data_IF_186882309195
#
_entry.id   IF_186882309195
#
_cell.length_a   1.000
_cell.length_b   1.000
_cell.length_c   1.000
_cell.angle_alpha   90.00
_cell.angle_beta   90.00
_cell.angle_gamma   90.00
#
_symmetry.space_group_name_H-M   'P 1'
#
loop_
_entity.id
_entity.type
_entity.pdbx_description
1 polymer ?
2 polymer ?
3 non-polymer ?
4 non-polymer ?
5 water ?
#
# COMPACT_ATOMS: atom_id res chain seq x y z
N UNK A 7 30.77 31.81 -9.54
CA UNK A 7 29.75 31.32 -10.51
C UNK A 7 29.61 29.78 -10.66
N UNK A 8 30.14 28.96 -9.75
CA UNK A 8 29.98 27.47 -9.96
C UNK A 8 29.38 26.72 -8.74
N UNK A 9 28.41 25.86 -8.98
CA UNK A 9 27.67 25.29 -7.87
C UNK A 9 28.23 23.90 -7.65
N UNK A 10 29.42 23.83 -7.11
CA UNK A 10 30.16 22.61 -7.16
C UNK A 10 30.56 22.05 -5.78
N UNK A 11 30.12 22.69 -4.70
CA UNK A 11 30.10 22.09 -3.39
C UNK A 11 28.72 21.43 -3.15
N UNK A 12 28.66 20.11 -3.08
CA UNK A 12 27.38 19.41 -3.10
C UNK A 12 27.24 18.53 -1.93
N UNK A 13 26.02 18.41 -1.47
CA UNK A 13 25.69 17.47 -0.46
C UNK A 13 24.36 16.76 -0.79
N UNK A 14 24.29 15.48 -0.54
CA UNK A 14 23.03 14.75 -0.73
C UNK A 14 22.67 14.07 0.54
N UNK A 15 21.45 14.31 0.91
CA UNK A 15 20.90 13.78 2.10
C UNK A 15 19.83 12.71 1.78
N UNK A 16 19.92 11.52 2.35
CA UNK A 16 18.86 10.44 2.10
C UNK A 16 18.14 10.07 3.38
N UNK A 17 16.82 10.15 3.38
CA UNK A 17 16.06 10.01 4.61
C UNK A 17 15.02 8.89 4.48
N UNK A 18 15.25 7.73 5.12
CA UNK A 18 14.35 6.58 5.03
C UNK A 18 13.16 6.71 5.91
N UNK A 19 11.98 6.81 5.33
CA UNK A 19 10.77 6.78 6.13
C UNK A 19 10.22 5.33 6.20
N UNK A 20 9.18 5.12 6.96
CA UNK A 20 8.59 3.77 7.09
C UNK A 20 7.85 3.32 5.81
N UNK A 21 7.12 4.20 5.15
CA UNK A 21 6.40 3.84 3.91
C UNK A 21 6.64 4.78 2.72
N UNK A 22 6.32 4.29 1.52
CA UNK A 22 6.37 5.09 0.31
C UNK A 22 5.44 6.34 0.42
N UNK A 23 4.29 6.17 1.03
CA UNK A 23 3.37 7.29 1.25
C UNK A 23 3.90 8.36 2.19
N UNK A 24 4.54 7.94 3.27
CA UNK A 24 5.08 8.89 4.19
C UNK A 24 6.14 9.76 3.45
N UNK A 25 6.92 9.16 2.57
CA UNK A 25 7.98 9.92 1.89
C UNK A 25 7.38 10.88 0.82
N UNK A 26 6.31 10.44 0.22
CA UNK A 26 5.64 11.22 -0.80
C UNK A 26 5.10 12.43 -0.15
N UNK A 27 4.54 12.24 1.02
CA UNK A 27 3.88 13.34 1.66
C UNK A 27 4.88 14.33 2.16
N UNK A 28 5.89 13.84 2.88
CA UNK A 28 7.06 14.63 3.28
C UNK A 28 7.58 15.61 2.20
N UNK A 29 7.81 15.06 1.01
CA UNK A 29 8.16 15.76 -0.16
C UNK A 29 7.14 16.85 -0.52
N UNK A 30 5.88 16.52 -0.64
CA UNK A 30 4.91 17.51 -0.87
C UNK A 30 4.84 18.64 0.16
N UNK A 31 5.04 18.33 1.40
CA UNK A 31 4.87 19.30 2.47
C UNK A 31 6.16 20.13 2.66
N UNK A 32 7.29 19.59 2.27
CA UNK A 32 8.54 20.35 2.35
C UNK A 32 8.58 21.53 1.35
N UNK A 33 8.55 22.76 1.81
CA UNK A 33 8.48 23.88 0.86
C UNK A 33 9.54 24.88 1.26
N UNK A 34 10.74 24.60 0.78
CA UNK A 34 11.91 25.36 1.12
C UNK A 34 11.72 26.71 0.50
N UNK A 35 11.96 27.79 1.27
CA UNK A 35 12.10 29.10 0.69
C UNK A 35 13.35 29.73 1.37
N UNK A 36 14.53 29.44 0.81
CA UNK A 36 15.76 29.90 1.45
C UNK A 36 15.90 31.39 1.35
N UNK A 37 16.75 31.95 2.20
CA UNK A 37 17.08 33.37 2.12
C UNK A 37 18.23 33.59 1.21
N UNK A 38 18.79 32.51 0.66
CA UNK A 38 19.99 32.57 -0.13
C UNK A 38 19.74 32.81 -1.62
N UNK A 39 20.57 33.63 -2.28
CA UNK A 39 20.39 33.80 -3.72
C UNK A 39 20.36 32.42 -4.38
N UNK A 40 19.46 32.21 -5.36
CA UNK A 40 19.49 31.00 -6.21
C UNK A 40 20.79 30.83 -7.01
N UNK A 41 21.47 31.93 -7.36
CA UNK A 41 22.79 31.87 -7.99
C UNK A 41 23.81 31.20 -7.06
N UNK A 42 23.59 31.20 -5.74
CA UNK A 42 24.58 30.68 -4.77
C UNK A 42 24.26 29.28 -4.21
N UNK A 43 23.00 28.95 -4.22
CA UNK A 43 22.50 27.87 -3.44
C UNK A 43 21.26 27.35 -4.18
N UNK A 44 21.20 26.05 -4.31
CA UNK A 44 20.10 25.37 -4.89
C UNK A 44 19.81 24.09 -4.19
N UNK A 45 18.51 23.80 -4.12
CA UNK A 45 18.03 22.56 -3.50
C UNK A 45 16.98 21.90 -4.38
N UNK A 46 17.14 20.61 -4.58
CA UNK A 46 16.22 19.73 -5.31
C UNK A 46 15.86 18.62 -4.40
N UNK A 47 14.59 18.25 -4.42
CA UNK A 47 14.21 17.11 -3.57
C UNK A 47 13.16 16.22 -4.21
N UNK A 48 13.04 14.97 -3.79
CA UNK A 48 12.13 14.06 -4.43
C UNK A 48 12.10 12.83 -3.55
N UNK A 49 11.26 11.86 -3.86
CA UNK A 49 11.26 10.58 -3.19
C UNK A 49 11.27 9.45 -4.14
N UNK A 50 11.90 8.37 -3.66
CA UNK A 50 11.88 7.12 -4.33
C UNK A 50 11.50 6.08 -3.28
N UNK A 51 10.43 5.34 -3.53
CA UNK A 51 9.89 4.38 -2.56
C UNK A 51 9.77 5.02 -1.24
N UNK A 52 10.32 4.41 -0.19
CA UNK A 52 10.15 5.01 1.13
C UNK A 52 11.24 6.08 1.47
N UNK A 53 12.15 6.36 0.52
CA UNK A 53 13.31 7.30 0.81
C UNK A 53 13.08 8.68 0.23
N UNK A 54 13.33 9.70 1.03
CA UNK A 54 13.38 11.08 0.54
C UNK A 54 14.83 11.48 0.18
N UNK A 55 15.02 12.06 -1.00
CA UNK A 55 16.30 12.42 -1.52
C UNK A 55 16.35 13.96 -1.60
N UNK A 56 17.35 14.60 -0.93
CA UNK A 56 17.52 16.05 -1.02
C UNK A 56 18.98 16.36 -1.45
N UNK A 57 19.12 16.93 -2.62
CA UNK A 57 20.36 17.27 -3.24
C UNK A 57 20.57 18.83 -3.13
N UNK A 58 21.59 19.24 -2.37
CA UNK A 58 22.08 20.64 -2.34
C UNK A 58 23.28 20.84 -3.25
N UNK A 59 23.38 22.03 -3.81
CA UNK A 59 24.50 22.47 -4.64
C UNK A 59 24.76 23.90 -4.21
N UNK A 60 26.02 24.27 -4.02
CA UNK A 60 26.32 25.63 -3.54
C UNK A 60 27.68 26.09 -4.01
N UNK A 61 27.89 27.39 -3.99
CA UNK A 61 29.18 27.92 -4.43
C UNK A 61 30.29 27.76 -3.42
N UNK A 62 29.93 27.58 -2.14
CA UNK A 62 30.96 27.40 -1.12
C UNK A 62 30.39 26.86 0.13
N UNK A 63 31.27 26.58 1.07
CA UNK A 63 30.90 25.87 2.28
C UNK A 63 30.08 26.73 3.21
N UNK A 64 30.27 28.04 3.15
CA UNK A 64 29.59 28.97 4.05
C UNK A 64 28.10 28.96 3.72
N UNK A 65 27.80 29.16 2.44
CA UNK A 65 26.45 29.13 1.96
C UNK A 65 25.81 27.77 2.24
N UNK A 66 26.50 26.71 1.87
CA UNK A 66 25.98 25.37 2.12
C UNK A 66 25.58 25.21 3.58
N UNK A 67 26.45 25.60 4.53
CA UNK A 67 26.19 25.32 5.95
C UNK A 67 24.86 25.96 6.35
N UNK A 68 24.72 27.25 6.03
CA UNK A 68 23.50 27.99 6.28
C UNK A 68 22.24 27.29 5.69
N UNK A 69 22.34 26.83 4.44
CA UNK A 69 21.19 26.31 3.70
C UNK A 69 20.77 24.94 4.21
N UNK A 70 21.76 24.05 4.37
CA UNK A 70 21.48 22.68 4.79
C UNK A 70 20.88 22.55 6.16
N UNK A 71 21.44 23.24 7.15
CA UNK A 71 20.90 23.17 8.50
C UNK A 71 19.44 23.57 8.54
N UNK A 72 19.12 24.64 7.83
CA UNK A 72 17.76 25.19 7.87
C UNK A 72 16.73 24.18 7.30
N UNK A 73 17.06 23.56 6.17
CA UNK A 73 16.19 22.60 5.57
C UNK A 73 16.04 21.36 6.42
N UNK A 74 17.14 20.90 6.98
CA UNK A 74 17.06 19.81 7.92
C UNK A 74 16.11 20.13 9.06
N UNK A 75 16.02 21.38 9.47
CA UNK A 75 15.06 21.71 10.54
C UNK A 75 13.64 21.47 10.07
N UNK A 76 13.35 21.87 8.84
CA UNK A 76 12.01 21.64 8.29
C UNK A 76 11.65 20.15 8.26
N UNK A 77 12.61 19.36 7.86
CA UNK A 77 12.42 17.95 7.71
C UNK A 77 12.12 17.30 9.08
N UNK A 78 12.87 17.69 10.08
CA UNK A 78 12.61 17.22 11.45
C UNK A 78 11.22 17.55 11.88
N UNK A 79 10.72 18.73 11.52
CA UNK A 79 9.38 19.14 11.95
C UNK A 79 8.34 18.20 11.34
N UNK A 80 8.53 17.90 10.06
CA UNK A 80 7.67 16.99 9.33
C UNK A 80 7.75 15.59 9.91
N UNK A 81 8.93 15.15 10.34
CA UNK A 81 9.07 13.83 11.06
C UNK A 81 8.37 13.82 12.42
N UNK A 82 8.47 14.89 13.20
CA UNK A 82 7.76 14.98 14.47
C UNK A 82 6.26 14.83 14.19
N UNK A 83 5.71 15.62 13.28
CA UNK A 83 4.27 15.64 12.99
C UNK A 83 3.81 14.27 12.57
N UNK A 84 4.57 13.62 11.73
CA UNK A 84 4.24 12.27 11.32
C UNK A 84 4.26 11.25 12.44
N UNK A 85 5.23 11.38 13.35
CA UNK A 85 5.29 10.60 14.59
C UNK A 85 4.00 10.73 15.42
N UNK A 86 3.54 11.95 15.58
CA UNK A 86 2.33 12.19 16.36
C UNK A 86 1.12 11.50 15.66
N UNK A 87 0.94 11.76 14.37
CA UNK A 87 -0.20 11.27 13.67
C UNK A 87 -0.31 9.75 13.54
N UNK A 88 0.79 9.07 13.26
CA UNK A 88 0.78 7.63 13.08
C UNK A 88 0.57 6.84 14.36
N UNK A 89 0.60 7.50 15.51
CA UNK A 89 0.46 6.82 16.77
C UNK A 89 -0.84 7.18 17.40
N UNK A 90 -1.83 7.49 16.60
CA UNK A 90 -3.21 7.52 17.09
C UNK A 90 -4.22 6.96 16.03
N UNK B 7 24.35 -5.95 24.04
CA UNK B 7 24.58 -5.77 22.56
C UNK B 7 23.63 -4.72 21.99
N UNK B 8 23.18 -4.97 20.77
CA UNK B 8 22.65 -3.94 19.91
C UNK B 8 21.41 -4.50 19.23
N UNK B 9 20.38 -3.69 19.16
CA UNK B 9 19.12 -4.10 18.60
C UNK B 9 19.09 -3.93 17.09
N UNK B 10 19.87 -4.75 16.41
CA UNK B 10 20.05 -4.62 14.98
C UNK B 10 19.58 -5.80 14.12
N UNK B 11 18.91 -6.76 14.69
CA UNK B 11 18.10 -7.67 13.90
C UNK B 11 16.68 -7.00 13.81
N UNK B 12 16.23 -6.63 12.63
CA UNK B 12 14.94 -5.89 12.54
C UNK B 12 14.00 -6.62 11.68
N UNK B 13 12.73 -6.36 11.94
CA UNK B 13 11.67 -6.84 11.08
C UNK B 13 10.53 -5.83 10.96
N UNK B 14 10.09 -5.56 9.74
CA UNK B 14 9.04 -4.59 9.55
C UNK B 14 7.85 -5.32 8.93
N UNK B 15 6.72 -5.17 9.57
CA UNK B 15 5.54 -5.90 9.14
C UNK B 15 4.49 -4.84 8.73
N UNK B 16 3.87 -5.00 7.55
CA UNK B 16 2.77 -4.05 7.08
C UNK B 16 1.49 -4.82 6.85
N UNK B 17 0.41 -4.41 7.49
CA UNK B 17 -0.85 -5.09 7.45
C UNK B 17 -2.00 -4.19 6.94
N UNK B 18 -2.46 -4.45 5.73
CA UNK B 18 -3.57 -3.70 5.12
C UNK B 18 -5.00 -4.16 5.55
N UNK B 19 -5.65 -3.33 6.34
CA UNK B 19 -7.02 -3.51 6.65
C UNK B 19 -7.92 -2.98 5.53
N UNK B 20 -9.22 -3.09 5.73
CA UNK B 20 -10.19 -2.58 4.73
C UNK B 20 -10.36 -1.08 4.85
N UNK B 21 -10.26 -0.55 6.05
CA UNK B 21 -10.40 0.86 6.23
C UNK B 21 -9.37 1.44 7.19
N UNK B 22 -9.37 2.75 7.25
CA UNK B 22 -8.52 3.49 8.14
C UNK B 22 -8.98 3.27 9.55
N UNK B 23 -10.28 3.14 9.75
CA UNK B 23 -10.89 3.05 11.10
C UNK B 23 -10.45 1.77 11.71
N UNK B 24 -10.51 0.72 10.91
CA UNK B 24 -10.04 -0.59 11.32
C UNK B 24 -8.60 -0.48 11.76
N UNK B 25 -7.75 0.16 10.98
CA UNK B 25 -6.31 0.12 11.32
C UNK B 25 -5.96 0.99 12.51
N UNK B 26 -6.70 2.06 12.70
CA UNK B 26 -6.51 2.85 13.91
C UNK B 26 -6.93 2.01 15.11
N UNK B 27 -8.13 1.47 15.06
CA UNK B 27 -8.64 0.66 16.16
C UNK B 27 -7.67 -0.46 16.51
N UNK B 28 -7.33 -1.29 15.53
CA UNK B 28 -6.41 -2.39 15.72
C UNK B 28 -5.16 -1.95 16.48
N UNK B 29 -4.70 -0.74 16.18
CA UNK B 29 -3.53 -0.15 16.83
C UNK B 29 -3.83 0.16 18.29
N UNK B 30 -4.99 0.78 18.54
CA UNK B 30 -5.49 1.15 19.88
C UNK B 30 -5.71 -0.03 20.79
N UNK B 31 -5.99 -1.19 20.20
CA UNK B 31 -6.36 -2.39 20.97
C UNK B 31 -5.16 -3.30 21.22
N UNK B 32 -4.16 -3.19 20.37
CA UNK B 32 -2.97 -3.97 20.50
C UNK B 32 -2.25 -3.41 21.71
N UNK B 33 -2.08 -4.25 22.69
CA UNK B 33 -1.39 -3.87 23.93
C UNK B 33 -0.45 -5.01 24.28
N UNK B 34 0.78 -4.92 23.76
CA UNK B 34 1.87 -5.94 23.82
C UNK B 34 2.30 -6.56 25.18
N UNK B 35 3.01 -5.83 26.05
CA UNK B 35 3.54 -6.41 27.34
C UNK B 35 4.29 -7.74 27.20
N UNK B 36 5.43 -7.73 26.51
CA UNK B 36 6.17 -8.95 26.24
C UNK B 36 6.89 -9.47 27.48
N UNK B 37 7.41 -10.69 27.41
CA UNK B 37 8.08 -11.29 28.57
C UNK B 37 9.56 -11.00 28.45
N UNK B 38 9.94 -10.55 27.26
CA UNK B 38 11.33 -10.23 26.92
C UNK B 38 11.83 -8.92 27.50
N UNK B 39 13.08 -8.89 27.95
CA UNK B 39 13.73 -7.64 28.34
C UNK B 39 13.61 -6.54 27.25
N UNK B 40 13.24 -5.33 27.66
CA UNK B 40 13.23 -4.25 26.71
C UNK B 40 14.62 -3.99 26.13
N UNK B 41 15.69 -4.37 26.83
CA UNK B 41 17.05 -4.29 26.30
C UNK B 41 17.28 -5.31 25.20
N UNK B 42 16.40 -6.31 25.07
CA UNK B 42 16.66 -7.39 24.10
C UNK B 42 15.70 -7.32 22.92
N UNK B 43 14.63 -6.57 23.10
CA UNK B 43 13.54 -6.65 22.14
C UNK B 43 12.68 -5.45 22.33
N UNK B 44 12.33 -4.85 21.20
CA UNK B 44 11.66 -3.57 21.16
C UNK B 44 10.58 -3.67 20.07
N UNK B 45 9.39 -3.17 20.34
CA UNK B 45 8.36 -3.17 19.30
C UNK B 45 7.68 -1.82 19.18
N UNK B 46 7.44 -1.39 17.97
CA UNK B 46 6.80 -0.11 17.76
C UNK B 46 5.65 -0.37 16.84
N UNK B 47 4.46 0.12 17.14
CA UNK B 47 3.31 -0.05 16.17
C UNK B 47 2.52 1.23 15.89
N UNK B 48 1.99 1.32 14.68
CA UNK B 48 1.33 2.56 14.26
C UNK B 48 0.56 2.32 13.01
N UNK B 49 -0.15 3.35 12.55
CA UNK B 49 -0.92 3.17 11.31
C UNK B 49 -0.99 4.40 10.45
N UNK B 50 -1.03 4.14 9.16
CA UNK B 50 -1.19 5.19 8.23
C UNK B 50 -2.33 4.78 7.28
N UNK B 51 -3.38 5.61 7.15
CA UNK B 51 -4.62 5.20 6.45
C UNK B 51 -5.03 3.78 6.84
N UNK B 52 -5.13 2.85 5.89
CA UNK B 52 -5.67 1.53 6.24
C UNK B 52 -4.54 0.51 6.55
N UNK B 53 -3.28 0.99 6.60
CA UNK B 53 -2.16 0.08 6.85
C UNK B 53 -1.61 0.23 8.27
N UNK B 54 -1.57 -0.90 8.99
CA UNK B 54 -0.92 -0.97 10.29
C UNK B 54 0.51 -1.33 10.06
N UNK B 55 1.38 -0.62 10.75
CA UNK B 55 2.85 -0.84 10.65
C UNK B 55 3.37 -1.34 11.97
N UNK B 56 4.11 -2.45 11.95
CA UNK B 56 4.79 -2.94 13.14
C UNK B 56 6.30 -3.08 12.88
N UNK B 57 7.09 -2.48 13.73
CA UNK B 57 8.55 -2.57 13.61
C UNK B 57 9.09 -3.28 14.84
N UNK B 58 9.81 -4.36 14.61
CA UNK B 58 10.52 -5.09 15.67
C UNK B 58 12.02 -4.90 15.56
N UNK B 59 12.67 -4.69 16.69
CA UNK B 59 14.13 -4.61 16.77
C UNK B 59 14.56 -5.57 17.87
N UNK B 60 15.58 -6.36 17.58
CA UNK B 60 16.06 -7.40 18.47
C UNK B 60 17.58 -7.56 18.51
N UNK B 61 18.10 -7.96 19.66
CA UNK B 61 19.53 -8.32 19.71
C UNK B 61 19.86 -9.59 18.96
N UNK B 62 18.89 -10.43 18.61
CA UNK B 62 19.24 -11.63 17.82
C UNK B 62 18.05 -12.43 17.29
N UNK B 63 18.33 -13.48 16.54
CA UNK B 63 17.27 -14.13 15.83
C UNK B 63 16.29 -14.81 16.77
N UNK B 64 16.80 -15.36 17.87
CA UNK B 64 16.00 -16.18 18.79
C UNK B 64 14.99 -15.36 19.55
N UNK B 65 15.46 -14.29 20.15
CA UNK B 65 14.58 -13.31 20.75
C UNK B 65 13.58 -12.81 19.70
N UNK B 66 14.02 -12.64 18.47
CA UNK B 66 13.11 -12.07 17.48
C UNK B 66 12.00 -13.09 17.18
N UNK B 67 12.33 -14.37 17.14
CA UNK B 67 11.36 -15.38 16.81
C UNK B 67 10.23 -15.40 17.82
N UNK B 68 10.62 -15.40 19.08
CA UNK B 68 9.66 -15.39 20.19
C UNK B 68 8.77 -14.14 20.16
N UNK B 69 9.37 -12.98 20.04
CA UNK B 69 8.62 -11.75 20.06
C UNK B 69 7.62 -11.64 18.95
N UNK B 70 8.03 -12.01 17.74
CA UNK B 70 7.28 -11.68 16.58
C UNK B 70 6.05 -12.57 16.55
N UNK B 71 6.26 -13.86 16.75
CA UNK B 71 5.17 -14.84 16.66
C UNK B 71 4.08 -14.59 17.69
N UNK B 72 4.49 -14.22 18.89
CA UNK B 72 3.53 -13.80 19.88
C UNK B 72 2.68 -12.61 19.39
N UNK B 73 3.31 -11.57 18.86
CA UNK B 73 2.57 -10.35 18.57
C UNK B 73 1.61 -10.51 17.37
N UNK B 74 2.04 -11.28 16.39
CA UNK B 74 1.24 -11.68 15.30
C UNK B 74 0.00 -12.45 15.79
N UNK B 75 0.14 -13.24 16.86
CA UNK B 75 -1.02 -13.92 17.44
C UNK B 75 -2.01 -12.92 17.99
N UNK B 76 -1.54 -11.90 18.68
CA UNK B 76 -2.53 -10.91 19.12
C UNK B 76 -3.25 -10.33 17.91
N UNK B 77 -2.51 -10.09 16.84
CA UNK B 77 -3.09 -9.37 15.71
C UNK B 77 -4.19 -10.18 15.02
N UNK B 78 -3.93 -11.46 14.81
CA UNK B 78 -4.91 -12.36 14.27
C UNK B 78 -6.18 -12.35 15.12
N UNK B 79 -5.98 -12.27 16.42
CA UNK B 79 -7.11 -12.26 17.32
C UNK B 79 -7.97 -11.07 16.95
N UNK B 80 -7.34 -9.92 16.71
CA UNK B 80 -8.07 -8.64 16.44
C UNK B 80 -8.74 -8.63 15.07
N UNK B 81 -8.13 -9.31 14.11
CA UNK B 81 -8.72 -9.50 12.81
C UNK B 81 -9.95 -10.40 12.93
N UNK B 82 -9.85 -11.50 13.69
CA UNK B 82 -11.01 -12.43 13.83
C UNK B 82 -12.18 -11.71 14.46
N UNK B 83 -11.91 -10.92 15.50
CA UNK B 83 -12.98 -10.16 16.15
C UNK B 83 -13.64 -9.21 15.16
N UNK B 84 -12.84 -8.46 14.40
CA UNK B 84 -13.35 -7.54 13.38
C UNK B 84 -14.22 -8.24 12.34
N UNK B 85 -13.80 -9.43 11.94
CA UNK B 85 -14.51 -10.27 10.96
C UNK B 85 -15.91 -10.64 11.47
N UNK B 86 -15.93 -11.08 12.72
CA UNK B 86 -17.15 -11.49 13.36
C UNK B 86 -18.07 -10.29 13.54
N UNK B 87 -17.50 -9.13 13.87
CA UNK B 87 -18.28 -7.95 14.23
C UNK B 87 -18.72 -7.14 13.05
N UNK B 88 -18.11 -7.36 11.89
CA UNK B 88 -18.50 -6.59 10.70
C UNK B 88 -19.47 -7.37 9.83
N UNK B 89 -19.51 -8.70 9.99
CA UNK B 89 -20.46 -9.55 9.29
C UNK B 89 -21.63 -9.93 10.19
N UNK B 90 -21.66 -9.39 11.42
CA UNK B 90 -22.82 -9.51 12.33
C UNK B 90 -23.26 -10.95 12.66
N UNK C 8 -8.07 -17.84 -11.51
CA UNK C 8 -7.28 -17.19 -10.42
C UNK C 8 -8.05 -16.26 -9.45
N UNK C 9 -8.88 -15.36 -9.91
CA UNK C 9 -9.67 -14.48 -8.98
C UNK C 9 -8.90 -13.23 -8.52
N UNK C 10 -8.10 -12.73 -9.43
CA UNK C 10 -7.21 -11.67 -9.13
C UNK C 10 -7.63 -10.35 -9.76
N UNK C 11 -8.83 -10.27 -10.33
CA UNK C 11 -9.42 -9.00 -10.72
C UNK C 11 -10.33 -8.61 -9.60
N UNK C 12 -10.04 -7.50 -8.94
CA UNK C 12 -10.69 -7.13 -7.68
C UNK C 12 -11.30 -5.76 -7.78
N UNK C 13 -12.23 -5.49 -6.88
CA UNK C 13 -12.86 -4.22 -6.80
C UNK C 13 -13.39 -4.13 -5.41
N UNK C 14 -13.12 -3.02 -4.76
CA UNK C 14 -13.65 -2.76 -3.42
C UNK C 14 -14.57 -1.54 -3.49
N UNK C 15 -15.77 -1.65 -2.97
CA UNK C 15 -16.71 -0.60 -3.03
C UNK C 15 -16.96 -0.20 -1.58
N UNK C 16 -17.00 1.10 -1.32
CA UNK C 16 -17.44 1.59 -0.01
C UNK C 16 -18.65 2.53 -0.10
N UNK C 17 -19.72 2.17 0.62
CA UNK C 17 -20.95 2.93 0.55
C UNK C 17 -21.35 3.49 1.90
N UNK C 18 -21.23 4.80 2.07
CA UNK C 18 -21.65 5.42 3.32
C UNK C 18 -23.15 5.68 3.36
N UNK C 19 -23.84 5.08 4.33
CA UNK C 19 -25.20 5.44 4.69
C UNK C 19 -25.25 6.62 5.69
N UNK C 20 -26.44 6.96 6.19
CA UNK C 20 -26.59 7.98 7.24
C UNK C 20 -26.29 7.41 8.62
N UNK C 21 -26.56 6.12 8.83
CA UNK C 21 -26.48 5.53 10.17
C UNK C 21 -25.91 4.11 10.16
N UNK C 22 -25.48 3.63 11.33
CA UNK C 22 -25.01 2.24 11.50
C UNK C 22 -26.17 1.28 11.26
N UNK C 23 -27.31 1.61 11.88
CA UNK C 23 -28.51 0.83 11.71
C UNK C 23 -28.80 0.56 10.22
N UNK C 24 -28.99 1.62 9.45
CA UNK C 24 -29.14 1.49 7.99
C UNK C 24 -28.16 0.49 7.36
N UNK C 25 -26.87 0.82 7.48
CA UNK C 25 -25.78 -0.03 7.00
C UNK C 25 -25.92 -1.48 7.42
N UNK C 26 -26.24 -1.71 8.69
CA UNK C 26 -26.46 -3.08 9.17
C UNK C 26 -27.58 -3.74 8.37
N UNK C 27 -28.75 -3.11 8.37
CA UNK C 27 -29.93 -3.72 7.73
C UNK C 27 -29.61 -3.96 6.26
N UNK C 28 -28.91 -2.99 5.65
CA UNK C 28 -28.58 -3.08 4.22
C UNK C 28 -27.86 -4.36 3.96
N UNK C 29 -26.91 -4.63 4.86
CA UNK C 29 -26.07 -5.81 4.82
C UNK C 29 -26.86 -7.08 5.00
N UNK C 30 -27.78 -7.07 5.95
CA UNK C 30 -28.61 -8.24 6.24
C UNK C 30 -29.59 -8.46 5.08
N UNK C 31 -30.10 -7.39 4.48
CA UNK C 31 -31.08 -7.54 3.41
C UNK C 31 -30.45 -7.95 2.07
N UNK C 32 -29.25 -7.47 1.81
CA UNK C 32 -28.67 -7.76 0.52
C UNK C 32 -28.54 -9.27 0.39
N UNK C 33 -29.27 -9.87 -0.54
CA UNK C 33 -29.06 -11.29 -0.84
C UNK C 33 -28.73 -11.41 -2.32
N UNK C 34 -27.44 -11.50 -2.64
CA UNK C 34 -26.95 -11.63 -4.02
C UNK C 34 -27.64 -12.72 -4.90
N UNK C 35 -27.23 -13.99 -4.79
CA UNK C 35 -27.62 -15.05 -5.76
C UNK C 35 -27.28 -14.69 -7.21
N UNK C 36 -25.97 -14.54 -7.54
CA UNK C 36 -25.67 -14.23 -8.93
C UNK C 36 -26.10 -15.36 -9.90
N UNK C 37 -25.86 -15.07 -11.18
CA UNK C 37 -25.94 -15.98 -12.25
C UNK C 37 -24.59 -16.56 -12.63
N UNK C 38 -23.53 -16.16 -11.94
CA UNK C 38 -22.17 -16.56 -12.26
C UNK C 38 -21.67 -17.75 -11.43
N UNK C 39 -20.76 -18.53 -11.99
CA UNK C 39 -20.14 -19.64 -11.23
C UNK C 39 -19.32 -19.11 -10.05
N UNK C 40 -19.35 -19.81 -8.90
CA UNK C 40 -18.47 -19.38 -7.79
C UNK C 40 -17.00 -19.49 -8.16
N UNK C 41 -16.70 -20.42 -9.08
CA UNK C 41 -15.34 -20.61 -9.60
C UNK C 41 -14.79 -19.41 -10.34
N UNK C 42 -15.66 -18.46 -10.66
CA UNK C 42 -15.32 -17.36 -11.55
C UNK C 42 -15.46 -16.01 -10.86
N UNK C 43 -16.24 -15.97 -9.78
CA UNK C 43 -16.66 -14.72 -9.17
C UNK C 43 -17.00 -14.95 -7.71
N UNK C 44 -16.55 -14.06 -6.84
CA UNK C 44 -16.91 -14.11 -5.41
C UNK C 44 -17.15 -12.73 -4.89
N UNK C 45 -18.03 -12.65 -3.91
CA UNK C 45 -18.38 -11.40 -3.33
C UNK C 45 -18.66 -11.63 -1.88
N UNK C 46 -18.42 -10.59 -1.12
CA UNK C 46 -18.32 -10.64 0.30
C UNK C 46 -18.72 -9.25 0.73
N UNK C 47 -19.62 -9.15 1.68
CA UNK C 47 -20.09 -7.83 2.08
C UNK C 47 -20.31 -7.78 3.57
N UNK C 48 -20.18 -6.58 4.10
CA UNK C 48 -20.11 -6.37 5.52
C UNK C 48 -20.27 -4.90 5.77
N UNK C 49 -20.38 -4.51 7.02
CA UNK C 49 -20.47 -3.10 7.40
C UNK C 49 -19.65 -2.77 8.62
N UNK C 50 -19.30 -1.51 8.72
CA UNK C 50 -18.53 -1.01 9.83
C UNK C 50 -19.07 0.38 10.06
N UNK C 51 -19.65 0.58 11.25
CA UNK C 51 -20.42 1.79 11.53
C UNK C 51 -21.44 1.99 10.41
N UNK C 52 -21.39 3.15 9.73
CA UNK C 52 -22.40 3.51 8.75
C UNK C 52 -21.99 3.20 7.32
N UNK C 53 -20.80 2.65 7.12
CA UNK C 53 -20.30 2.35 5.78
C UNK C 53 -20.36 0.86 5.50
N UNK C 54 -20.93 0.55 4.36
CA UNK C 54 -21.02 -0.82 3.90
C UNK C 54 -19.88 -1.06 2.97
N UNK C 55 -19.24 -2.23 3.12
CA UNK C 55 -18.08 -2.60 2.32
C UNK C 55 -18.32 -3.84 1.53
N UNK C 56 -17.98 -3.78 0.25
CA UNK C 56 -18.21 -4.91 -0.64
C UNK C 56 -16.92 -5.16 -1.41
N UNK C 57 -16.42 -6.37 -1.28
CA UNK C 57 -15.29 -6.83 -2.03
C UNK C 57 -15.69 -7.80 -3.09
N UNK C 58 -15.25 -7.53 -4.32
CA UNK C 58 -15.49 -8.43 -5.45
C UNK C 58 -14.19 -9.00 -5.91
N UNK C 59 -14.17 -10.30 -6.20
CA UNK C 59 -12.99 -10.93 -6.80
C UNK C 59 -13.50 -11.71 -8.00
N UNK C 60 -12.70 -11.83 -9.02
CA UNK C 60 -13.18 -12.37 -10.29
C UNK C 60 -12.00 -12.81 -11.14
N UNK C 61 -12.25 -13.74 -12.04
CA UNK C 61 -11.20 -14.19 -12.91
C UNK C 61 -10.89 -13.25 -14.04
N UNK C 62 -11.79 -12.31 -14.32
CA UNK C 62 -11.54 -11.34 -15.41
C UNK C 62 -12.53 -10.20 -15.43
N UNK C 63 -12.33 -9.27 -16.35
CA UNK C 63 -13.14 -8.07 -16.38
C UNK C 63 -14.58 -8.34 -16.83
N UNK C 64 -14.76 -9.28 -17.78
CA UNK C 64 -16.11 -9.59 -18.30
C UNK C 64 -16.98 -10.02 -17.14
N UNK C 65 -16.51 -11.00 -16.40
CA UNK C 65 -17.26 -11.49 -15.26
C UNK C 65 -17.51 -10.37 -14.25
N UNK C 66 -16.45 -9.72 -13.82
CA UNK C 66 -16.57 -8.56 -12.92
C UNK C 66 -17.61 -7.49 -13.34
N UNK C 67 -17.63 -7.10 -14.60
CA UNK C 67 -18.61 -6.13 -15.05
C UNK C 67 -20.02 -6.64 -14.71
N UNK C 68 -20.31 -7.88 -15.12
CA UNK C 68 -21.63 -8.45 -14.90
C UNK C 68 -21.89 -8.37 -13.41
N UNK C 69 -20.90 -8.75 -12.62
CA UNK C 69 -21.19 -9.00 -11.21
C UNK C 69 -21.47 -7.73 -10.46
N UNK C 70 -20.67 -6.73 -10.75
CA UNK C 70 -20.65 -5.51 -9.98
C UNK C 70 -21.84 -4.60 -10.31
N UNK C 71 -22.22 -4.54 -11.58
CA UNK C 71 -23.41 -3.81 -11.97
C UNK C 71 -24.62 -4.49 -11.32
N UNK C 72 -24.64 -5.81 -11.40
CA UNK C 72 -25.76 -6.56 -10.87
C UNK C 72 -25.99 -6.20 -9.39
N UNK C 73 -24.90 -6.22 -8.64
CA UNK C 73 -25.01 -6.04 -7.20
C UNK C 73 -25.28 -4.58 -6.78
N UNK C 74 -24.75 -3.65 -7.54
CA UNK C 74 -25.07 -2.24 -7.31
C UNK C 74 -26.59 -1.96 -7.62
N UNK C 75 -27.17 -2.67 -8.58
CA UNK C 75 -28.63 -2.56 -8.76
C UNK C 75 -29.34 -2.89 -7.46
N UNK C 76 -29.01 -4.05 -6.87
CA UNK C 76 -29.72 -4.48 -5.65
C UNK C 76 -29.56 -3.45 -4.59
N UNK C 77 -28.36 -2.92 -4.49
CA UNK C 77 -28.10 -1.98 -3.43
C UNK C 77 -28.95 -0.72 -3.69
N UNK C 78 -29.06 -0.31 -4.95
CA UNK C 78 -29.86 0.85 -5.27
C UNK C 78 -31.30 0.63 -4.81
N UNK C 79 -31.81 -0.55 -5.07
CA UNK C 79 -33.17 -0.86 -4.65
C UNK C 79 -33.35 -0.61 -3.14
N UNK C 80 -32.41 -1.15 -2.37
CA UNK C 80 -32.43 -1.06 -0.91
C UNK C 80 -32.43 0.40 -0.51
N UNK C 81 -31.56 1.18 -1.14
CA UNK C 81 -31.49 2.59 -0.82
C UNK C 81 -32.86 3.23 -1.06
N UNK C 82 -33.46 2.92 -2.21
CA UNK C 82 -34.75 3.51 -2.55
C UNK C 82 -35.73 3.22 -1.42
N UNK C 83 -35.93 1.93 -1.14
CA UNK C 83 -36.82 1.49 -0.08
C UNK C 83 -36.59 2.24 1.24
N UNK C 84 -35.35 2.35 1.67
CA UNK C 84 -35.05 3.12 2.89
C UNK C 84 -35.55 4.57 2.77
N UNK C 85 -35.58 5.11 1.55
CA UNK C 85 -35.89 6.53 1.33
C UNK C 85 -37.37 6.79 1.54
N UNK D 2 18.43 -6.37 -10.64
CA UNK D 2 17.06 -5.82 -10.72
C UNK D 2 16.73 -5.42 -12.16
N UNK D 3 15.47 -5.40 -12.53
CA UNK D 3 15.10 -5.03 -13.87
C UNK D 3 14.81 -3.54 -13.97
N UNK D 4 14.89 -3.00 -15.17
CA UNK D 4 14.35 -1.67 -15.29
C UNK D 4 12.84 -1.69 -15.06
N UNK D 5 12.27 -0.64 -14.45
CA UNK D 5 10.82 -0.55 -14.27
C UNK D 5 10.27 0.85 -14.56
N UNK D 6 8.95 0.93 -14.61
CA UNK D 6 8.28 2.18 -14.76
C UNK D 6 6.95 2.22 -14.06
N UNK D 7 6.57 3.40 -13.57
CA UNK D 7 5.28 3.59 -12.95
C UNK D 7 4.60 4.86 -13.61
N UNK D 8 3.33 4.72 -13.96
CA UNK D 8 2.55 5.79 -14.60
C UNK D 8 1.39 6.17 -13.74
N UNK D 9 1.06 7.44 -13.74
CA UNK D 9 -0.01 7.94 -12.91
C UNK D 9 -0.80 9.03 -13.69
N UNK D 10 -2.11 9.04 -13.61
CA UNK D 10 -2.93 10.04 -14.32
C UNK D 10 -4.09 10.51 -13.48
N UNK D 11 -4.60 11.70 -13.75
CA UNK D 11 -5.55 12.28 -12.81
C UNK D 11 -6.90 11.63 -12.81
N UNK D 12 -7.19 10.71 -13.72
CA UNK D 12 -8.44 9.96 -13.65
C UNK D 12 -8.35 8.79 -12.64
N UNK D 13 -7.29 8.71 -11.86
CA UNK D 13 -7.23 7.74 -10.80
C UNK D 13 -6.54 6.47 -11.21
N UNK D 14 -5.87 6.48 -12.34
CA UNK D 14 -5.26 5.29 -12.90
C UNK D 14 -3.79 5.21 -12.54
N UNK D 15 -3.32 4.03 -12.10
CA UNK D 15 -1.88 3.88 -11.75
C UNK D 15 -1.44 2.65 -12.45
N UNK D 16 -0.32 2.68 -13.12
CA UNK D 16 0.02 1.55 -13.95
C UNK D 16 1.48 1.24 -13.76
N UNK D 17 1.78 0.01 -13.37
CA UNK D 17 3.17 -0.50 -13.30
C UNK D 17 3.61 -1.25 -14.53
N UNK D 18 4.84 -1.01 -14.92
CA UNK D 18 5.50 -1.77 -15.97
C UNK D 18 6.72 -2.53 -15.47
N UNK D 19 6.83 -3.76 -15.89
CA UNK D 19 8.01 -4.57 -15.67
C UNK D 19 8.08 -5.47 -16.87
N UNK D 20 9.25 -5.63 -17.45
CA UNK D 20 9.44 -6.57 -18.57
C UNK D 20 9.15 -8.03 -18.22
N UNK D 64 24.72 -13.25 -24.23
CA UNK D 64 24.36 -11.84 -24.14
C UNK D 64 24.89 -11.26 -22.80
N UNK D 65 25.29 -9.99 -22.79
CA UNK D 65 25.87 -9.36 -21.58
C UNK D 65 24.80 -8.73 -20.71
N UNK D 66 25.13 -8.50 -19.44
CA UNK D 66 24.29 -7.74 -18.51
C UNK D 66 23.70 -6.46 -19.16
N UNK D 67 24.58 -5.61 -19.70
CA UNK D 67 24.15 -4.40 -20.35
C UNK D 67 23.38 -4.64 -21.66
N UNK D 68 23.71 -5.73 -22.35
CA UNK D 68 23.02 -6.12 -23.56
C UNK D 68 21.59 -6.50 -23.23
N UNK D 69 21.45 -7.38 -22.25
CA UNK D 69 20.13 -7.69 -21.74
C UNK D 69 19.44 -6.39 -21.32
N UNK D 70 20.13 -5.55 -20.56
CA UNK D 70 19.51 -4.32 -20.06
C UNK D 70 18.85 -3.57 -21.20
N UNK D 71 19.57 -3.46 -22.31
CA UNK D 71 19.10 -2.74 -23.47
C UNK D 71 17.87 -3.40 -24.13
N UNK D 72 17.80 -4.72 -24.15
CA UNK D 72 16.64 -5.35 -24.74
C UNK D 72 15.48 -5.12 -23.80
N UNK D 73 15.73 -5.26 -22.49
CA UNK D 73 14.66 -5.02 -21.55
C UNK D 73 14.10 -3.61 -21.73
N UNK D 74 14.96 -2.63 -22.01
CA UNK D 74 14.46 -1.28 -22.16
C UNK D 74 13.66 -1.17 -23.41
N UNK D 75 14.02 -1.94 -24.43
CA UNK D 75 13.27 -1.91 -25.66
C UNK D 75 11.84 -2.48 -25.46
N UNK D 76 11.73 -3.50 -24.63
CA UNK D 76 10.46 -4.09 -24.27
C UNK D 76 9.63 -3.20 -23.40
N UNK D 77 10.28 -2.44 -22.52
CA UNK D 77 9.54 -1.55 -21.65
C UNK D 77 8.94 -0.41 -22.49
N UNK D 78 9.73 0.07 -23.43
CA UNK D 78 9.37 1.14 -24.33
C UNK D 78 8.17 0.76 -25.18
N UNK D 79 8.06 -0.50 -25.51
CA UNK D 79 6.94 -0.96 -26.29
C UNK D 79 5.70 -1.02 -25.40
N UNK D 80 5.85 -1.60 -24.19
CA UNK D 80 4.77 -1.60 -23.20
C UNK D 80 4.20 -0.17 -23.01
N UNK D 81 5.06 0.79 -22.76
CA UNK D 81 4.63 2.15 -22.50
C UNK D 81 3.87 2.68 -23.71
N UNK D 82 4.42 2.46 -24.89
CA UNK D 82 3.83 2.96 -26.12
C UNK D 82 2.49 2.27 -26.35
N UNK D 83 2.47 0.97 -26.20
CA UNK D 83 1.22 0.24 -26.28
C UNK D 83 0.17 0.81 -25.28
N UNK D 84 0.57 1.00 -24.04
CA UNK D 84 -0.38 1.43 -23.01
C UNK D 84 -0.95 2.82 -23.29
N UNK D 85 -0.09 3.73 -23.77
CA UNK D 85 -0.49 5.11 -23.91
C UNK D 85 -1.36 5.22 -25.15
N UNK D 86 -1.00 4.48 -26.19
CA UNK D 86 -1.78 4.48 -27.40
C UNK D 86 -3.22 4.03 -27.09
N UNK D 87 -3.34 2.91 -26.38
CA UNK D 87 -4.63 2.45 -25.87
C UNK D 87 -5.39 3.50 -25.08
N UNK D 88 -4.70 4.31 -24.31
CA UNK D 88 -5.38 5.32 -23.53
C UNK D 88 -5.93 6.35 -24.48
N UNK D 89 -5.19 6.67 -25.53
CA UNK D 89 -5.66 7.66 -26.52
C UNK D 89 -6.85 7.07 -27.33
N UNK D 90 -6.72 5.84 -27.81
CA UNK D 90 -7.79 5.19 -28.53
C UNK D 90 -9.11 5.19 -27.73
N UNK D 91 -9.09 4.95 -26.43
CA UNK D 91 -10.34 5.03 -25.66
C UNK D 91 -10.85 6.45 -25.44
N UNK D 92 -9.95 7.44 -25.34
CA UNK D 92 -10.38 8.82 -25.16
C UNK D 92 -11.08 9.34 -26.42
N UNK D 93 -10.61 8.90 -27.59
CA UNK D 93 -11.20 9.31 -28.87
C UNK D 93 -12.58 8.64 -29.05
N UNK D 94 -12.66 7.34 -28.77
CA UNK D 94 -13.93 6.61 -28.79
C UNK D 94 -14.98 7.18 -27.82
N UNK D 95 -14.54 7.89 -26.78
CA UNK D 95 -15.49 8.43 -25.81
C UNK D 95 -16.16 9.72 -26.29
N UNK D 96 -15.75 10.24 -27.45
CA UNK D 96 -16.39 11.43 -28.04
C UNK D 96 -17.45 11.04 -29.07
N UNK D 97 -18.30 12.00 -29.43
CA UNK D 97 -19.43 11.69 -30.32
C UNK D 97 -19.10 11.91 -31.81
N UNK D 98 -18.59 13.11 -32.10
CA UNK D 98 -18.35 13.65 -33.47
C UNK D 98 -18.34 15.19 -33.35
N UNK D 99 -18.29 15.65 -32.10
CA UNK D 99 -18.59 17.03 -31.77
C UNK D 99 -17.41 17.94 -31.98
N UNK D 100 -16.38 17.41 -32.65
CA UNK D 100 -15.32 18.25 -33.21
C UNK D 100 -15.96 19.11 -34.30
N UNK D 101 -16.54 18.45 -35.30
CA UNK D 101 -17.32 19.12 -36.32
C UNK D 101 -18.29 20.11 -35.66
N UNK D 102 -19.17 19.59 -34.80
CA UNK D 102 -20.29 20.38 -34.28
C UNK D 102 -19.79 21.60 -33.53
N UNK D 103 -18.64 21.44 -32.87
CA UNK D 103 -18.07 22.51 -32.10
C UNK D 103 -17.73 23.65 -33.06
N UNK D 104 -16.93 23.36 -34.08
CA UNK D 104 -16.59 24.38 -35.06
C UNK D 104 -17.84 24.88 -35.79
N UNK D 105 -18.78 23.99 -36.10
CA UNK D 105 -20.03 24.42 -36.73
C UNK D 105 -20.69 25.65 -36.03
N UNK D 106 -20.66 25.71 -34.71
CA UNK D 106 -21.32 26.81 -34.00
C UNK D 106 -20.52 28.08 -34.16
N UNK D 107 -19.20 27.95 -33.96
CA UNK D 107 -18.29 29.10 -34.06
C UNK D 107 -18.50 29.80 -35.42
N UNK D 108 -18.45 29.06 -36.51
CA UNK D 108 -18.83 29.61 -37.83
C UNK D 108 -20.19 30.31 -37.83
N UNK D 109 -21.26 29.61 -37.45
CA UNK D 109 -22.61 30.22 -37.51
C UNK D 109 -22.65 31.50 -36.68
N UNK D 110 -21.94 31.49 -35.58
CA UNK D 110 -21.90 32.65 -34.73
C UNK D 110 -21.25 33.80 -35.44
N UNK D 111 -20.32 33.49 -36.33
CA UNK D 111 -19.69 34.50 -37.19
C UNK D 111 -20.65 35.05 -38.22
N UNK D 112 -21.58 34.21 -38.69
CA UNK D 112 -22.55 34.63 -39.73
C UNK D 112 -23.83 35.20 -39.10
N UNK E 2 -4.29 -5.67 -1.60
CA UNK E 2 -2.81 -5.85 -1.42
C UNK E 2 -2.56 -6.82 -0.23
N UNK E 3 -1.39 -7.42 -0.16
CA UNK E 3 -1.16 -8.48 0.83
C UNK E 3 -0.42 -7.97 2.06
N UNK E 4 -0.56 -8.64 3.20
CA UNK E 4 0.35 -8.28 4.25
C UNK E 4 1.76 -8.71 3.83
N UNK E 5 2.80 -7.90 4.19
CA UNK E 5 4.19 -8.22 3.87
C UNK E 5 5.11 -7.97 5.03
N UNK E 6 6.30 -8.54 4.98
CA UNK E 6 7.32 -8.20 5.99
C UNK E 6 8.69 -8.13 5.38
N UNK E 7 9.56 -7.41 6.03
CA UNK E 7 10.97 -7.23 5.60
C UNK E 7 11.93 -7.41 6.78
N UNK E 8 12.90 -8.29 6.65
CA UNK E 8 13.80 -8.57 7.70
C UNK E 8 15.20 -8.08 7.35
N UNK E 9 15.94 -7.65 8.34
CA UNK E 9 17.27 -7.19 8.09
C UNK E 9 18.24 -7.58 9.22
N UNK E 10 19.48 -7.93 8.86
CA UNK E 10 20.48 -8.31 9.87
C UNK E 10 21.89 -7.82 9.57
N UNK E 11 22.66 -7.53 10.60
CA UNK E 11 24.02 -6.99 10.41
C UNK E 11 25.00 -7.91 9.69
N UNK E 12 24.63 -9.13 9.38
CA UNK E 12 25.47 -9.92 8.50
C UNK E 12 25.15 -9.74 7.03
N UNK E 13 24.47 -8.65 6.68
CA UNK E 13 24.30 -8.34 5.31
C UNK E 13 23.18 -9.16 4.70
N UNK E 14 22.33 -9.70 5.54
CA UNK E 14 21.16 -10.41 5.04
C UNK E 14 19.88 -9.57 5.03
N UNK E 15 19.21 -9.58 3.88
CA UNK E 15 17.90 -8.97 3.75
C UNK E 15 16.97 -10.01 3.23
N UNK E 16 15.76 -10.02 3.74
CA UNK E 16 14.80 -11.05 3.39
C UNK E 16 13.38 -10.50 3.32
N UNK E 17 12.77 -10.62 2.14
CA UNK E 17 11.39 -10.16 1.91
C UNK E 17 10.42 -11.28 2.03
N UNK E 18 9.28 -11.02 2.64
CA UNK E 18 8.27 -12.07 2.80
C UNK E 18 6.97 -11.67 2.14
N UNK E 19 6.42 -12.57 1.35
CA UNK E 19 5.06 -12.36 0.85
C UNK E 19 4.37 -13.70 0.80
N UNK E 20 3.13 -13.80 1.30
CA UNK E 20 2.39 -15.10 1.23
C UNK E 20 2.28 -15.71 -0.18
N UNK E 64 -13.38 -17.19 1.67
CA UNK E 64 -14.35 -16.63 2.60
C UNK E 64 -14.29 -15.09 2.61
N UNK E 65 -14.27 -14.46 3.78
CA UNK E 65 -14.37 -13.00 3.82
C UNK E 65 -13.01 -12.32 3.66
N UNK E 66 -13.00 -11.01 3.37
CA UNK E 66 -11.75 -10.26 3.24
C UNK E 66 -10.99 -10.48 4.48
N UNK E 67 -11.53 -10.04 5.60
CA UNK E 67 -10.82 -10.23 6.87
C UNK E 67 -10.38 -11.67 7.10
N UNK E 68 -11.21 -12.62 6.73
CA UNK E 68 -10.82 -14.01 6.80
C UNK E 68 -9.57 -14.36 5.99
N UNK E 69 -9.51 -13.89 4.75
CA UNK E 69 -8.32 -14.16 3.93
C UNK E 69 -7.08 -13.46 4.55
N UNK E 70 -7.32 -12.31 5.17
CA UNK E 70 -6.22 -11.54 5.78
C UNK E 70 -5.61 -12.33 6.96
N UNK E 71 -6.48 -12.92 7.80
CA UNK E 71 -6.07 -13.77 8.90
C UNK E 71 -5.25 -14.94 8.38
N UNK E 72 -5.77 -15.62 7.38
CA UNK E 72 -5.06 -16.74 6.78
C UNK E 72 -3.67 -16.32 6.28
N UNK E 73 -3.64 -15.21 5.55
CA UNK E 73 -2.39 -14.72 5.01
C UNK E 73 -1.39 -14.42 6.08
N UNK E 74 -1.83 -13.76 7.15
CA UNK E 74 -0.97 -13.52 8.31
C UNK E 74 -0.44 -14.82 8.90
N UNK E 75 -1.28 -15.84 8.95
CA UNK E 75 -0.81 -17.11 9.47
C UNK E 75 0.32 -17.66 8.60
N UNK E 76 0.13 -17.61 7.27
CA UNK E 76 1.17 -18.06 6.33
C UNK E 76 2.46 -17.27 6.61
N UNK E 77 2.30 -16.00 6.93
CA UNK E 77 3.44 -15.09 7.00
C UNK E 77 4.19 -15.42 8.25
N UNK E 78 3.39 -15.70 9.27
CA UNK E 78 3.89 -16.11 10.55
C UNK E 78 4.71 -17.38 10.42
N UNK E 79 4.23 -18.31 9.62
CA UNK E 79 4.99 -19.53 9.41
C UNK E 79 6.27 -19.30 8.68
N UNK E 80 6.20 -18.50 7.62
CA UNK E 80 7.40 -18.20 6.82
C UNK E 80 8.49 -17.63 7.66
N UNK E 81 8.11 -16.73 8.55
CA UNK E 81 9.03 -16.00 9.40
C UNK E 81 9.67 -16.94 10.41
N UNK E 82 8.85 -17.82 10.97
CA UNK E 82 9.37 -18.76 11.94
C UNK E 82 10.27 -19.72 11.29
N UNK E 83 9.87 -20.27 10.15
CA UNK E 83 10.74 -21.18 9.40
C UNK E 83 12.07 -20.49 9.04
N UNK E 84 12.02 -19.24 8.54
CA UNK E 84 13.22 -18.49 8.23
C UNK E 84 14.16 -18.30 9.43
N UNK E 85 13.62 -17.74 10.51
CA UNK E 85 14.40 -17.53 11.70
C UNK E 85 14.93 -18.85 12.27
N UNK E 86 14.08 -19.88 12.34
CA UNK E 86 14.52 -21.21 12.87
C UNK E 86 15.72 -21.73 12.09
N UNK E 87 15.67 -21.62 10.76
CA UNK E 87 16.80 -22.00 9.90
C UNK E 87 18.07 -21.22 10.26
N UNK E 88 17.92 -19.93 10.55
CA UNK E 88 19.12 -19.12 10.78
C UNK E 88 19.79 -19.58 12.08
N UNK E 89 18.97 -19.87 13.08
CA UNK E 89 19.45 -20.46 14.33
C UNK E 89 20.09 -21.81 14.13
N UNK E 90 19.54 -22.64 13.24
CA UNK E 90 20.20 -23.91 12.95
C UNK E 90 21.55 -23.75 12.27
N UNK E 91 21.69 -22.76 11.39
CA UNK E 91 22.99 -22.57 10.74
C UNK E 91 24.01 -21.94 11.66
N UNK E 92 23.54 -21.15 12.63
CA UNK E 92 24.40 -20.47 13.60
C UNK E 92 24.96 -21.46 14.69
N UNK E 93 24.23 -22.52 15.02
CA UNK E 93 24.71 -23.61 15.90
C UNK E 93 25.68 -24.59 15.21
N UNK E 94 25.38 -24.97 13.96
CA UNK E 94 26.28 -25.80 13.12
C UNK E 94 27.66 -25.18 12.86
N UNK E 95 27.73 -23.84 12.90
CA UNK E 95 28.96 -23.13 12.59
C UNK E 95 29.99 -23.30 13.71
N UNK E 96 29.53 -23.47 14.96
CA UNK E 96 30.43 -23.70 16.12
C UNK E 96 30.97 -25.17 16.21
N UNK E 97 32.07 -25.39 16.93
CA UNK E 97 32.78 -26.69 16.90
C UNK E 97 32.29 -27.72 17.91
N UNK E 98 32.32 -27.31 19.17
CA UNK E 98 32.01 -28.12 20.37
C UNK E 98 32.45 -27.23 21.55
N UNK E 99 32.29 -25.93 21.30
CA UNK E 99 33.04 -24.86 21.95
C UNK E 99 32.50 -24.42 23.28
N UNK E 100 31.19 -24.57 23.46
CA UNK E 100 30.52 -24.32 24.73
C UNK E 100 31.32 -24.98 25.86
N UNK E 101 31.36 -26.32 25.81
CA UNK E 101 32.14 -27.12 26.74
C UNK E 101 33.51 -26.51 26.94
N UNK E 102 34.19 -26.17 25.85
CA UNK E 102 35.61 -25.83 25.92
C UNK E 102 35.82 -24.47 26.62
N UNK E 103 34.95 -23.52 26.29
CA UNK E 103 34.98 -22.22 26.96
C UNK E 103 34.92 -22.44 28.48
N UNK E 104 33.96 -23.24 28.93
CA UNK E 104 33.80 -23.43 30.35
C UNK E 104 34.94 -24.23 30.91
N UNK E 105 35.52 -25.16 30.15
CA UNK E 105 36.69 -25.92 30.62
C UNK E 105 37.77 -24.94 31.07
N UNK E 106 38.06 -23.96 30.22
CA UNK E 106 39.15 -23.03 30.44
C UNK E 106 38.85 -22.09 31.59
N UNK E 107 37.59 -21.77 31.81
CA UNK E 107 37.18 -21.00 32.96
C UNK E 107 37.44 -21.74 34.25
N UNK E 108 37.06 -23.02 34.31
CA UNK E 108 37.43 -23.80 35.46
C UNK E 108 38.90 -23.75 35.73
N UNK E 109 39.74 -24.13 34.77
CA UNK E 109 41.15 -24.42 35.10
C UNK E 109 41.78 -23.15 35.63
N UNK E 110 41.50 -22.04 34.98
CA UNK E 110 41.86 -20.74 35.52
C UNK E 110 41.53 -20.57 37.01
N UNK E 111 40.34 -21.01 37.39
CA UNK E 111 39.89 -20.99 38.78
C UNK E 111 40.63 -21.91 39.68
N UNK E 112 40.87 -23.11 39.20
CA UNK E 112 41.57 -24.12 39.98
C UNK E 112 43.00 -23.65 40.18
N UNK E 113 43.57 -23.06 39.14
CA UNK E 113 44.99 -22.80 39.05
C UNK E 113 45.28 -21.31 38.94
N UNK F 2 -19.40 12.12 3.29
CA UNK F 2 -18.56 11.36 2.31
C UNK F 2 -19.40 10.95 1.09
N UNK F 3 -18.74 10.47 0.03
CA UNK F 3 -19.44 9.89 -1.14
C UNK F 3 -18.98 8.46 -1.36
N UNK F 4 -19.80 7.64 -2.03
CA UNK F 4 -19.38 6.26 -2.32
C UNK F 4 -18.13 6.24 -3.18
N UNK F 5 -17.29 5.22 -3.01
CA UNK F 5 -16.04 5.13 -3.77
C UNK F 5 -15.73 3.69 -4.11
N UNK F 6 -14.81 3.50 -5.03
CA UNK F 6 -14.37 2.16 -5.35
C UNK F 6 -12.93 2.13 -5.81
N UNK F 7 -12.32 0.97 -5.66
CA UNK F 7 -10.97 0.79 -6.05
C UNK F 7 -10.82 -0.53 -6.75
N UNK F 8 -10.21 -0.49 -7.92
CA UNK F 8 -10.09 -1.66 -8.74
C UNK F 8 -8.65 -2.01 -8.84
N UNK F 9 -8.38 -3.30 -9.00
CA UNK F 9 -7.03 -3.72 -9.20
C UNK F 9 -6.96 -4.98 -10.06
N UNK F 10 -5.89 -5.12 -10.84
CA UNK F 10 -5.75 -6.23 -11.80
C UNK F 10 -4.31 -6.68 -11.87
N UNK F 11 -4.07 -7.90 -12.32
CA UNK F 11 -2.71 -8.44 -12.27
C UNK F 11 -1.82 -7.98 -13.37
N UNK F 12 -2.28 -7.13 -14.28
CA UNK F 12 -1.33 -6.53 -15.22
C UNK F 12 -0.74 -5.18 -14.72
N UNK F 13 -0.72 -4.97 -13.39
CA UNK F 13 -0.23 -3.75 -12.79
C UNK F 13 -1.15 -2.55 -12.93
N UNK F 14 -2.45 -2.78 -13.15
CA UNK F 14 -3.38 -1.68 -13.20
C UNK F 14 -4.16 -1.52 -11.91
N UNK F 15 -4.08 -0.32 -11.31
CA UNK F 15 -4.85 0.14 -10.16
C UNK F 15 -5.76 1.31 -10.67
N UNK F 16 -7.06 1.30 -10.34
CA UNK F 16 -7.94 2.42 -10.73
C UNK F 16 -8.79 2.88 -9.58
N UNK F 17 -8.75 4.13 -9.19
CA UNK F 17 -9.76 4.64 -8.23
C UNK F 17 -10.94 5.32 -8.89
N UNK F 18 -12.09 5.24 -8.21
CA UNK F 18 -13.33 5.85 -8.65
C UNK F 18 -13.91 6.78 -7.59
N UNK F 19 -14.26 7.99 -8.00
CA UNK F 19 -15.11 8.89 -7.21
C UNK F 19 -16.09 9.64 -8.16
N UNK F 20 -17.42 9.63 -7.86
CA UNK F 20 -18.41 10.33 -8.72
C UNK F 20 -18.19 11.84 -8.88
N UNK F 65 -33.26 14.28 -0.80
CA UNK F 65 -32.86 13.68 0.47
C UNK F 65 -31.43 13.13 0.48
N UNK F 66 -30.91 12.84 1.67
CA UNK F 66 -29.61 12.22 1.77
C UNK F 66 -29.60 10.89 1.03
N UNK F 67 -30.60 10.07 1.28
CA UNK F 67 -30.65 8.78 0.60
C UNK F 67 -30.85 8.86 -0.91
N UNK F 68 -31.65 9.83 -1.38
CA UNK F 68 -31.90 9.98 -2.81
C UNK F 68 -30.65 10.32 -3.60
N UNK F 69 -29.85 11.23 -3.03
CA UNK F 69 -28.58 11.65 -3.57
C UNK F 69 -27.57 10.47 -3.57
N UNK F 70 -27.57 9.66 -2.51
CA UNK F 70 -26.75 8.46 -2.47
C UNK F 70 -27.14 7.55 -3.64
N UNK F 71 -28.45 7.47 -3.91
CA UNK F 71 -28.95 6.61 -4.97
C UNK F 71 -28.44 7.06 -6.32
N UNK F 72 -28.48 8.38 -6.54
CA UNK F 72 -28.01 8.93 -7.84
C UNK F 72 -26.46 8.74 -7.98
N UNK F 73 -25.70 9.09 -6.93
CA UNK F 73 -24.26 8.81 -6.86
C UNK F 73 -23.88 7.37 -7.19
N UNK F 74 -24.65 6.41 -6.67
CA UNK F 74 -24.31 5.01 -6.94
C UNK F 74 -24.40 4.70 -8.42
N UNK F 75 -25.40 5.33 -9.03
CA UNK F 75 -25.72 5.10 -10.43
C UNK F 75 -24.59 5.69 -11.25
N UNK F 76 -24.12 6.86 -10.82
CA UNK F 76 -22.95 7.45 -11.45
C UNK F 76 -21.71 6.58 -11.33
N UNK F 77 -21.43 6.11 -10.12
CA UNK F 77 -20.35 5.14 -9.93
C UNK F 77 -20.50 3.90 -10.80
N UNK F 78 -21.73 3.42 -10.96
CA UNK F 78 -21.95 2.18 -11.71
C UNK F 78 -21.60 2.39 -13.20
N UNK F 79 -21.94 3.54 -13.75
CA UNK F 79 -21.56 3.84 -15.13
C UNK F 79 -20.05 4.05 -15.31
N UNK F 80 -19.42 4.68 -14.33
CA UNK F 80 -17.95 4.83 -14.38
C UNK F 80 -17.28 3.47 -14.42
N UNK F 81 -17.73 2.57 -13.55
CA UNK F 81 -17.15 1.22 -13.48
C UNK F 81 -17.39 0.52 -14.79
N UNK F 82 -18.66 0.58 -15.26
CA UNK F 82 -19.07 -0.12 -16.45
C UNK F 82 -18.30 0.36 -17.63
N UNK F 83 -18.11 1.67 -17.67
CA UNK F 83 -17.38 2.31 -18.78
C UNK F 83 -15.93 1.84 -18.77
N UNK F 84 -15.34 1.93 -17.59
CA UNK F 84 -13.98 1.49 -17.44
C UNK F 84 -13.82 0.02 -17.78
N UNK F 85 -14.68 -0.85 -17.23
CA UNK F 85 -14.50 -2.29 -17.59
C UNK F 85 -14.73 -2.57 -19.07
N UNK F 86 -15.60 -1.80 -19.71
CA UNK F 86 -15.86 -2.00 -21.11
C UNK F 86 -14.62 -1.67 -21.90
N UNK F 87 -14.07 -0.50 -21.65
CA UNK F 87 -12.84 -0.08 -22.35
C UNK F 87 -11.71 -1.09 -22.19
N UNK F 88 -11.64 -1.69 -21.01
CA UNK F 88 -10.64 -2.70 -20.80
C UNK F 88 -10.83 -3.86 -21.74
N UNK F 89 -12.08 -4.34 -21.81
CA UNK F 89 -12.43 -5.44 -22.71
C UNK F 89 -12.26 -5.07 -24.17
N UNK F 90 -12.63 -3.84 -24.56
CA UNK F 90 -12.35 -3.35 -25.95
C UNK F 90 -10.86 -3.46 -26.31
N UNK F 91 -9.96 -3.09 -25.40
CA UNK F 91 -8.53 -3.11 -25.74
C UNK F 91 -7.98 -4.52 -25.74
N UNK F 92 -8.55 -5.36 -24.91
CA UNK F 92 -8.18 -6.78 -24.90
C UNK F 92 -8.55 -7.48 -26.24
N UNK F 93 -9.72 -7.17 -26.80
CA UNK F 93 -10.11 -7.71 -28.11
C UNK F 93 -9.21 -7.13 -29.20
N UNK F 94 -9.23 -5.80 -29.38
CA UNK F 94 -8.30 -5.15 -30.30
C UNK F 94 -6.86 -5.60 -30.02
X LIG G 1 17.20 15.09 -6.32
X LIG G 1 15.84 14.57 -6.50
X LIG G 1 18.21 13.97 -6.36
X LIG G 1 17.79 12.45 -6.56
X LIG G 1 19.20 14.31 -7.49
X LIG G 1 20.74 13.82 -7.11
X LIG H 1 6.52 21.40 -1.47
X LIG H 1 5.96 22.36 -2.17
X LIG H 1 6.54 21.21 -0.20
X LIG H 1 7.36 20.38 -2.16
#
# INVERSE_FOLDING_TARGET
>A
MTSKREKSLDHTLELKIPFETERQATIATKVLSPDPILKPQDFQVDYSSEKNVMLVQFRSIDDRVLRVGVSSIIDSIKTIVEAMDVLSHHHHHH
>B
MTSKREKSLDHTLELKIPFETERQATIATKVLSPDPILKPQDFQVDYSSEKNVMLVQFRSIDDRVLRVGVSSIIDSIKTIVEAMDVLSHHHHHH
>C
MTSKREKSLDHTLELKIPFETERQATIATKVLSPDPILKPQDFQVDYSSEKNVMLVQFRSIDDRVLRVGVSSIIDSIKTIVEAMDVLSHHHHHH
>D
MKLPVAQYSAPDGVEKSFAPIRDDPRYMTTEGRTTGPSDHVLNAGQIDRDKPSEPERTKDGSQLTYLGQLRTQLTGLQDDINEFLTGRMELAKNKKKAGADEKRIQEEINQLLDGGDGDEDAV
>E
MKLPVAQYSAPDGVEKSFAPIRDDPRYMTTEGRTTGPSDHVLNAGQIDRDKPSEPERTKDGSQLTYLGQLRTQLTGLQDDINEFLTGRMELAKNKKKAGADEKRIQEEINQLLDGGDGDEDAV
>F
MKLPVAQYSAPDGVEKSFAPIRDDPRYMTTEGRTTGPSDHVLNAGQIDRDKPSEPERTKDGSQLTYLGQLRTQLTGLQDDINEFLTGRMELAKNKKKAGADEKRIQEEINQLLDGGDGDEDAV
>G hetero
1 GOL C1 O1 C2 O2 C3 O3
>H hetero
1 ACT C O OXT CH3
#
